data_IF_658844942313
#
_entry.id   IF_658844942313
#
_cell.length_a   1.000
_cell.length_b   1.000
_cell.length_c   1.000
_cell.angle_alpha   90.00
_cell.angle_beta   90.00
_cell.angle_gamma   90.00
#
_symmetry.space_group_name_H-M   'P 1'
#
loop_
_entity.id
_entity.type
_entity.pdbx_description
1 polymer ?
#
# COMPACT_ATOMS: atom_id res chain seq x y z
N UNK A 1 25.79 15.14 -22.69
CA UNK A 1 26.06 13.66 -21.41
C UNK A 1 24.81 13.49 -21.05
N UNK A 2 24.47 12.59 -20.91
CA UNK A 2 23.16 11.40 -21.45
C UNK A 2 22.03 12.00 -20.25
N UNK A 3 20.54 12.21 -20.57
CA UNK A 3 20.06 12.60 -19.87
C UNK A 3 19.57 10.85 -19.71
N UNK A 4 19.78 10.66 -18.71
CA UNK A 4 19.52 9.01 -18.21
C UNK A 4 18.18 9.25 -17.55
N UNK A 5 16.88 9.15 -18.57
CA UNK A 5 15.34 8.73 -18.17
C UNK A 5 15.08 8.14 -17.07
N UNK A 6 14.40 8.90 -15.88
CA UNK A 6 14.57 8.43 -14.75
C UNK A 6 13.52 7.39 -14.75
N UNK A 7 14.04 6.26 -14.25
CA UNK A 7 13.25 4.50 -14.29
C UNK A 7 12.11 4.70 -13.76
N UNK A 8 11.93 5.64 -12.91
CA UNK A 8 10.32 5.96 -11.99
C UNK A 8 9.52 6.60 -13.02
N UNK A 9 9.75 7.08 -13.98
CA UNK A 9 9.09 7.53 -15.12
C UNK A 9 8.60 6.64 -16.16
N UNK A 10 9.11 4.95 -16.04
CA UNK A 10 9.13 3.90 -17.08
C UNK A 10 8.05 3.22 -16.33
N UNK A 11 7.78 2.89 -14.89
CA UNK A 11 6.92 2.32 -14.07
C UNK A 11 5.30 2.94 -14.58
N UNK A 12 5.13 3.97 -14.96
CA UNK A 12 4.32 4.60 -14.96
C UNK A 12 3.54 4.15 -16.41
N UNK A 13 4.28 3.61 -16.91
CA UNK A 13 3.82 3.58 -18.56
C UNK A 13 3.35 2.09 -18.77
N UNK A 14 1.46 2.24 -19.04
CA UNK A 14 1.32 0.74 -19.56
C UNK A 14 1.92 0.18 -20.35
N UNK A 15 3.14 -0.44 -20.73
CA UNK A 15 2.99 -0.99 -21.75
C UNK A 15 3.39 -3.06 -21.19
N UNK A 16 2.39 -3.69 -21.83
CA UNK A 16 2.17 -5.33 -21.45
C UNK A 16 2.97 -6.03 -21.13
N UNK A 17 3.54 -7.11 -20.68
CA UNK A 17 3.05 -8.08 -20.33
C UNK A 17 3.59 -8.44 -18.82
N UNK A 18 3.41 -8.32 -17.82
CA UNK A 18 4.17 -9.07 -16.88
C UNK A 18 2.72 -10.54 -16.17
N UNK A 19 3.86 -11.24 -17.55
CA UNK A 19 3.28 -12.44 -16.71
C UNK A 19 4.14 -12.71 -16.09
N UNK A 20 3.55 -13.37 -14.48
CA UNK A 20 3.78 -14.03 -13.57
C UNK A 20 4.36 -14.90 -13.69
N UNK A 21 5.75 -15.54 -14.05
CA UNK A 21 6.12 -16.51 -13.85
C UNK A 21 6.61 -17.55 -12.74
N UNK A 22 6.15 -18.56 -12.49
CA UNK A 22 6.33 -20.03 -11.28
C UNK A 22 8.14 -19.94 -11.14
N UNK A 23 8.38 -19.24 -10.18
CA UNK A 23 10.32 -20.03 -10.17
C UNK A 23 10.00 -20.54 -8.57
N UNK A 24 10.95 -21.44 -8.90
CA UNK A 24 11.23 -22.56 -7.77
C UNK A 24 12.07 -21.62 -6.90
N UNK A 25 11.85 -21.63 -5.14
CA UNK A 25 11.94 -21.23 -4.39
C UNK A 25 13.43 -20.87 -4.09
N UNK A 26 14.28 -22.51 -4.51
CA UNK A 26 15.87 -22.61 -3.85
C UNK A 26 16.39 -21.47 -5.34
N UNK A 27 15.62 -21.10 -6.49
CA UNK A 27 16.55 -20.53 -7.15
C UNK A 27 16.28 -18.84 -6.82
N UNK A 28 15.50 -18.48 -5.72
CA UNK A 28 15.45 -17.19 -5.17
C UNK A 28 16.27 -16.44 -4.37
N UNK A 29 17.23 -15.74 -4.56
CA UNK A 29 18.27 -15.46 -3.09
C UNK A 29 17.42 -13.88 -2.92
N UNK A 30 17.45 -13.88 -1.36
CA UNK A 30 17.21 -12.40 -1.18
C UNK A 30 18.24 -11.16 -1.37
N UNK A 31 17.73 -10.43 -0.97
CA UNK A 31 18.31 -8.73 -1.08
C UNK A 31 19.93 -8.57 -0.21
N UNK A 32 20.88 -8.94 -0.11
CA UNK A 32 22.23 -8.88 0.69
C UNK A 32 21.66 -7.33 0.71
N UNK A 33 21.20 -6.23 0.49
CA UNK A 33 21.35 -5.00 0.70
C UNK A 33 19.85 -4.64 1.25
N UNK A 34 19.03 -5.10 1.81
CA UNK A 34 17.85 -4.56 1.65
C UNK A 34 17.63 -3.87 2.91
N UNK A 35 16.98 -2.77 2.80
CA UNK A 35 17.06 -1.57 3.47
C UNK A 35 16.00 -1.68 4.85
N UNK A 36 15.18 -2.56 4.41
CA UNK A 36 14.24 -3.12 5.71
C UNK A 36 15.28 -3.83 6.27
N UNK A 37 15.30 -3.96 7.50
CA UNK A 37 16.03 -4.89 8.72
C UNK A 37 15.02 -5.40 9.79
N UNK A 38 13.91 -4.66 10.02
CA UNK A 38 12.67 -5.22 10.80
C UNK A 38 11.37 -5.53 9.90
N UNK A 39 11.44 -6.90 9.87
CA UNK A 39 9.97 -7.98 9.15
C UNK A 39 8.98 -7.78 9.90
N UNK A 40 8.86 -7.49 11.01
CA UNK A 40 7.96 -7.76 12.01
C UNK A 40 7.02 -8.96 11.78
N UNK A 41 5.87 -9.19 12.30
CA UNK A 41 5.10 -10.28 12.82
C UNK A 41 4.96 -10.69 11.06
N UNK A 42 4.78 -12.21 10.97
CA UNK A 42 4.35 -13.14 9.40
C UNK A 42 3.54 -13.58 9.87
N UNK A 43 3.14 -14.20 10.59
CA UNK A 43 2.05 -15.57 11.19
C UNK A 43 1.07 -15.40 10.65
N UNK A 44 0.17 -14.28 10.29
CA UNK A 44 -0.91 -14.66 9.12
C UNK A 44 -0.93 -14.53 7.91
N UNK A 45 0.56 -13.81 7.45
CA UNK A 45 0.79 -13.50 6.29
C UNK A 45 0.85 -15.52 5.93
N UNK A 46 2.11 -15.56 6.94
CA UNK A 46 2.14 -17.70 6.30
C UNK A 46 0.88 -18.11 6.35
N UNK A 47 0.29 -18.28 7.61
CA UNK A 47 -0.98 -19.04 7.77
C UNK A 47 -1.92 -18.68 6.14
N UNK A 48 -1.97 -17.03 5.93
CA UNK A 48 -2.55 -17.30 4.27
C UNK A 48 -1.79 -17.74 2.84
N UNK A 49 -0.65 -17.66 3.61
CA UNK A 49 -0.08 -18.20 2.14
C UNK A 49 -0.20 -19.46 1.71
N UNK A 50 0.37 -20.62 3.08
CA UNK A 50 -0.41 -22.14 3.49
C UNK A 50 -1.78 -22.04 2.84
N UNK A 51 -2.90 -21.35 3.15
CA UNK A 51 -3.81 -21.28 2.66
C UNK A 51 -4.40 -21.20 1.39
N UNK A 52 -3.92 -20.59 0.26
CA UNK A 52 -3.87 -19.20 -0.38
C UNK A 52 -2.91 -19.32 -2.06
N UNK A 53 -1.78 -19.99 -1.32
CA UNK A 53 -0.73 -19.82 -2.21
C UNK A 53 -0.43 -17.75 -2.22
N UNK A 54 0.72 -17.67 -2.81
CA UNK A 54 0.55 -16.46 -3.06
C UNK A 54 0.10 -16.12 -4.08
N UNK A 55 -0.75 -15.36 -3.45
CA UNK A 55 -1.76 -14.03 -4.73
C UNK A 55 -0.90 -13.34 -5.79
N UNK A 56 0.20 -11.93 -4.84
CA UNK A 56 0.54 -11.07 -5.32
C UNK A 56 2.26 -11.67 -5.57
N UNK A 57 2.55 -11.61 -6.80
CA UNK A 57 3.39 -11.75 -7.33
C UNK A 57 4.91 -11.42 -7.10
N UNK A 58 5.73 -11.60 -6.59
CA UNK A 58 7.26 -11.09 -6.03
C UNK A 58 7.65 -10.38 -7.13
N UNK A 59 9.16 -9.16 -6.61
CA UNK A 59 10.03 -8.87 -7.84
C UNK A 59 10.94 -9.10 -7.90
N UNK A 60 11.57 -9.85 -8.84
CA UNK A 60 13.08 -10.28 -8.74
C UNK A 60 13.85 -9.93 -10.21
N UNK A 61 15.14 -9.87 -10.15
CA UNK A 61 15.99 -9.92 -11.52
C UNK A 61 16.78 -11.43 -11.59
N UNK A 62 17.12 -11.33 -12.90
CA UNK A 62 18.00 -12.49 -13.06
C UNK A 62 19.28 -12.45 -12.15
N UNK A 63 20.30 -13.35 -11.84
CA UNK A 63 21.59 -13.06 -11.48
C UNK A 63 22.21 -14.54 -11.66
N UNK A 64 23.04 -14.78 -13.00
CA UNK A 64 23.58 -15.78 -13.37
C UNK A 64 22.06 -17.04 -13.68
N UNK A 65 22.31 -18.09 -13.03
CA UNK A 65 21.60 -18.92 -12.90
C UNK A 65 20.26 -19.01 -12.23
N UNK A 66 20.32 -18.00 -11.17
CA UNK A 66 19.18 -17.69 -10.34
C UNK A 66 18.52 -16.31 -10.51
N UNK A 67 17.67 -15.82 -9.59
CA UNK A 67 17.19 -14.99 -9.07
C UNK A 67 17.38 -14.43 -8.10
N UNK A 68 17.03 -12.63 -8.13
CA UNK A 68 17.22 -12.24 -7.05
C UNK A 68 15.99 -11.41 -6.57
N UNK A 69 15.72 -10.80 -5.48
CA UNK A 69 14.41 -10.38 -5.24
C UNK A 69 14.96 -8.58 -4.74
N UNK A 70 14.11 -8.11 -6.02
CA UNK A 70 14.08 -6.90 -5.61
C UNK A 70 12.91 -6.29 -4.79
N UNK A 71 11.53 -6.87 -4.70
CA UNK A 71 10.54 -6.54 -3.97
C UNK A 71 9.85 -8.03 -3.25
N UNK A 72 9.21 -7.67 -2.25
CA UNK A 72 8.38 -8.58 -1.90
C UNK A 72 9.22 -9.73 -0.88
N UNK A 73 10.10 -9.31 0.25
CA UNK A 73 10.87 -10.06 0.77
C UNK A 73 10.29 -11.03 2.02
N UNK A 74 9.08 -10.19 2.04
CA UNK A 74 7.91 -10.49 3.03
C UNK A 74 7.08 -11.93 2.60
N UNK A 75 7.17 -11.96 1.56
CA UNK A 75 5.95 -12.84 0.87
C UNK A 75 7.21 -13.82 0.85
N UNK A 76 8.27 -13.71 0.05
CA UNK A 76 9.15 -14.67 0.01
C UNK A 76 9.67 -15.34 1.13
N UNK A 77 9.20 -15.23 2.62
CA UNK A 77 9.74 -16.06 4.02
C UNK A 77 8.82 -16.37 4.08
N UNK A 78 7.49 -15.46 3.54
CA UNK A 78 6.02 -16.42 4.21
C UNK A 78 6.10 -17.85 3.12
N UNK A 79 6.38 -17.38 2.50
CA UNK A 79 6.36 -18.72 1.51
C UNK A 79 7.58 -20.14 1.98
N UNK A 80 8.81 -19.69 2.31
CA UNK A 80 9.66 -20.51 2.60
C UNK A 80 8.95 -21.18 4.28
N UNK A 81 8.15 -20.43 4.74
CA UNK A 81 7.72 -21.07 6.35
C UNK A 81 6.65 -21.94 5.60
N UNK A 82 6.06 -21.34 5.34
CA UNK A 82 4.55 -22.17 4.41
C UNK A 82 4.81 -23.27 3.66
N UNK A 83 6.26 -23.88 3.32
CA UNK A 83 6.87 -24.86 2.48
C UNK A 83 6.24 -24.99 1.07
N UNK A 84 6.24 -23.95 0.41
CA UNK A 84 6.22 -24.10 -1.14
C UNK A 84 7.32 -24.59 -1.76
N UNK A 85 7.15 -24.90 -2.82
CA UNK A 85 8.35 -24.88 -3.87
C UNK A 85 8.47 -24.04 -4.88
N UNK A 86 7.77 -23.47 -5.42
CA UNK A 86 7.49 -22.06 -6.19
C UNK A 86 7.02 -20.98 -5.56
N UNK A 87 6.93 -20.01 -5.98
CA UNK A 87 6.58 -18.63 -6.29
C UNK A 87 6.19 -18.03 -7.69
N UNK A 88 5.18 -16.95 -7.51
CA UNK A 88 5.06 -16.19 -8.50
C UNK A 88 5.64 -15.14 -9.04
N UNK A 89 6.74 -14.79 -9.80
CA UNK A 89 7.66 -13.74 -9.53
C UNK A 89 7.15 -13.01 -11.07
N UNK A 90 7.87 -11.79 -10.86
CA UNK A 90 8.08 -10.47 -12.07
C UNK A 90 9.21 -10.72 -12.29
N UNK A 91 9.60 -11.10 -13.47
CA UNK A 91 11.06 -11.12 -13.74
C UNK A 91 11.16 -9.89 -14.38
N UNK A 92 12.45 -8.69 -14.15
CA UNK A 92 12.25 -7.60 -14.89
C UNK A 92 14.59 -7.44 -14.82
N UNK A 93 14.88 -7.11 -16.05
CA UNK A 93 16.28 -6.70 -16.09
C UNK A 93 16.45 -5.71 -15.30
N UNK A 94 17.14 -5.79 -13.98
CA UNK A 94 17.90 -4.18 -13.97
C UNK A 94 19.21 -4.44 -13.27
N UNK A 95 19.70 -3.76 -13.57
CA UNK A 95 21.34 -2.93 -12.50
C UNK A 95 20.88 -3.32 -11.47
N UNK A 96 22.54 -3.39 -10.42
CA UNK A 96 22.69 -3.31 -9.25
C UNK A 96 21.89 -2.25 -8.49
N UNK A 97 22.50 -0.70 -9.29
CA UNK A 97 21.75 0.52 -9.01
C UNK A 97 20.28 0.70 -8.83
N UNK A 98 20.12 -0.06 -10.23
CA UNK A 98 18.45 0.34 -10.62
C UNK A 98 17.58 -0.39 -9.36
N UNK A 99 17.94 -1.62 -9.06
CA UNK A 99 17.50 -2.40 -8.03
C UNK A 99 17.95 -2.05 -6.92
N UNK A 100 18.70 -1.46 -6.13
CA UNK A 100 19.02 -0.49 -5.04
C UNK A 100 17.89 0.60 -4.75
N UNK A 101 17.69 1.02 -5.67
CA UNK A 101 16.72 2.49 -5.96
C UNK A 101 15.81 1.75 -5.61
N UNK A 102 14.77 0.87 -6.54
CA UNK A 102 13.56 0.19 -6.25
C UNK A 102 13.71 -0.29 -4.79
N UNK A 103 14.58 -1.00 -4.51
CA UNK A 103 14.48 -1.46 -2.59
C UNK A 103 14.04 -0.14 -1.86
N UNK A 104 15.12 0.74 -2.27
CA UNK A 104 14.96 2.22 -1.34
C UNK A 104 13.66 2.66 -1.31
N UNK A 105 13.01 2.79 -2.60
CA UNK A 105 11.51 3.52 -2.93
C UNK A 105 10.39 2.22 -2.51
N UNK A 106 10.53 1.59 -2.51
CA UNK A 106 9.26 0.58 -1.70
C UNK A 106 9.55 0.69 -0.29
N UNK A 107 10.83 0.45 0.02
CA UNK A 107 10.86 0.52 1.58
C UNK A 107 10.59 2.11 2.45
N UNK A 108 10.80 3.49 1.28
CA UNK A 108 10.28 4.50 1.74
C UNK A 108 8.66 5.13 1.99
N UNK A 109 8.35 4.15 0.77
CA UNK A 109 6.36 4.66 0.80
C UNK A 109 6.33 3.94 1.66
N UNK A 110 6.69 3.05 2.53
CA UNK A 110 6.13 2.44 4.30
C UNK A 110 5.18 3.34 4.71
N UNK A 111 4.46 3.16 5.41
CA UNK A 111 3.79 3.82 6.30
C UNK A 111 4.03 4.09 7.91
N UNK A 112 4.80 3.25 8.25
CA UNK A 112 5.31 2.84 9.82
C UNK A 112 6.94 3.22 9.61
N UNK A 113 7.28 3.98 8.53
CA UNK A 113 9.00 5.10 8.81
C UNK A 113 8.64 5.81 10.26
N UNK A 114 9.64 5.67 10.63
CA UNK A 114 10.22 6.99 11.27
C UNK A 114 10.72 8.01 10.76
N UNK A 115 10.38 9.32 10.87
CA UNK A 115 10.93 10.37 10.54
C UNK A 115 12.58 10.79 10.16
N UNK A 116 13.30 9.89 10.76
CA UNK A 116 14.89 9.51 10.65
C UNK A 116 14.71 8.65 9.40
N UNK A 117 14.43 7.66 9.75
CA UNK A 117 14.99 6.34 8.63
C UNK A 117 13.91 7.24 7.30
N UNK A 118 12.92 7.98 7.31
CA UNK A 118 12.14 8.53 6.38
C UNK A 118 14.04 9.48 5.52
N UNK A 119 14.05 10.10 6.62
CA UNK A 119 15.26 11.40 6.23
C UNK A 119 16.50 10.78 5.61
N UNK A 120 16.91 9.42 6.09
CA UNK A 120 18.29 8.61 5.84
C UNK A 120 17.92 8.10 4.56
N UNK A 121 16.82 7.28 4.18
CA UNK A 121 16.20 6.95 3.03
C UNK A 121 16.38 8.13 1.63
N UNK A 122 15.76 9.00 2.01
CA UNK A 122 15.59 10.00 1.19
C UNK A 122 17.47 10.62 0.74
N UNK A 123 18.31 10.80 1.79
CA UNK A 123 19.67 11.41 1.85
C UNK A 123 20.14 10.39 0.79
N UNK A 124 20.26 9.08 1.38
CA UNK A 124 21.06 7.90 0.45
C UNK A 124 20.05 7.66 -1.14
N UNK A 125 19.04 8.26 -1.47
CA UNK A 125 18.61 7.83 -2.53
C UNK A 125 18.92 9.00 -3.41
N UNK A 126 18.57 10.63 -2.72
CA UNK A 126 19.34 11.72 -3.17
C UNK A 126 21.12 11.82 -3.75
N UNK A 127 21.77 11.11 -3.36
CA UNK A 127 23.57 11.20 -2.77
C UNK A 127 23.88 10.38 -3.78
N UNK A 128 22.84 9.08 -3.58
CA UNK A 128 23.28 7.72 -4.42
C UNK A 128 22.74 7.85 -5.93
N UNK A 129 21.77 8.35 -6.09
CA UNK A 129 20.62 7.65 -7.27
C UNK A 129 20.30 9.12 -7.93
N UNK A 130 20.62 10.21 -7.44
CA UNK A 130 20.04 11.53 -7.51
C UNK A 130 18.65 12.01 -8.07
N UNK A 131 17.96 10.90 -7.13
CA UNK A 131 16.78 11.39 -6.92
C UNK A 131 16.35 12.54 -6.61
N UNK A 132 15.11 12.98 -7.44
CA UNK A 132 14.06 14.36 -6.52
C UNK A 132 13.05 13.73 -6.16
N UNK A 133 12.32 13.95 -5.22
CA UNK A 133 10.96 14.08 -5.20
C UNK A 133 10.25 14.38 -5.91
N UNK A 134 10.43 15.51 -6.90
CA UNK A 134 10.18 16.42 -8.25
C UNK A 134 9.67 14.77 -9.31
N UNK A 135 11.02 14.16 -9.37
CA UNK A 135 10.93 13.39 -10.30
C UNK A 135 10.12 12.26 -10.13
N UNK A 136 9.30 11.71 -9.23
CA UNK A 136 8.35 10.43 -9.06
C UNK A 136 7.50 11.12 -9.12
N UNK A 137 6.91 12.04 -9.22
CA UNK A 137 5.36 12.73 -9.16
C UNK A 137 5.07 12.69 -10.48
N UNK A 138 3.48 12.35 -11.08
CA UNK A 138 3.23 12.81 -12.36
C UNK A 138 3.37 14.49 -13.16
N UNK A 139 3.76 15.08 -14.19
CA UNK A 139 4.10 16.08 -14.67
C UNK A 139 3.11 17.11 -14.48
N UNK A 140 1.68 16.75 -14.29
CA UNK A 140 0.24 17.50 -13.36
C UNK A 140 0.31 17.71 -11.72
N UNK A 141 1.40 16.78 -11.47
CA UNK A 141 1.11 16.57 -9.91
C UNK A 141 2.47 17.38 -9.49
N UNK A 142 3.16 17.88 -10.62
CA UNK A 142 4.73 18.79 -10.29
C UNK A 142 4.27 20.21 -10.53
N UNK A 143 3.63 20.13 -11.54
CA UNK A 143 2.96 21.42 -11.80
C UNK A 143 2.56 22.20 -10.40
N UNK A 144 1.35 20.97 -10.44
CA UNK A 144 0.60 21.66 -9.20
C UNK A 144 1.31 22.20 -7.91
N UNK A 145 2.43 21.44 -7.39
CA UNK A 145 2.92 21.70 -6.44
C UNK A 145 4.01 22.67 -6.48
N UNK A 146 4.41 23.27 -8.48
CA UNK A 146 4.98 24.44 -8.25
C UNK A 146 4.26 25.60 -8.41
N UNK A 147 2.85 25.72 -8.33
CA UNK A 147 1.89 26.89 -8.71
C UNK A 147 1.80 27.26 -7.23
N UNK A 148 1.54 26.01 -6.00
CA UNK A 148 1.45 26.24 -4.72
C UNK A 148 2.73 26.36 -3.81
N UNK A 149 4.14 26.38 -4.44
CA UNK A 149 5.10 26.67 -3.63
C UNK A 149 5.42 26.02 -2.65
N UNK A 150 5.31 24.98 -3.47
CA UNK A 150 5.24 23.32 -2.41
C UNK A 150 7.01 22.88 -2.56
N UNK A 151 8.23 24.00 -1.95
CA UNK A 151 9.65 23.32 -2.43
C UNK A 151 10.02 22.69 -1.52
N UNK A 152 9.29 22.43 -0.22
CA UNK A 152 9.67 21.58 0.62
C UNK A 152 10.29 19.96 0.74
N UNK A 153 11.34 19.54 0.73
CA UNK A 153 11.68 18.25 0.51
C UNK A 153 10.44 17.89 1.33
N UNK A 154 10.40 17.39 2.29
CA UNK A 154 9.06 16.78 3.18
C UNK A 154 8.00 16.47 2.61
N UNK A 155 7.75 18.02 2.52
CA UNK A 155 6.35 18.30 1.46
C UNK A 155 5.86 17.16 0.68
N UNK A 156 6.81 17.21 -0.53
CA UNK A 156 7.30 16.93 -1.68
C UNK A 156 6.59 15.41 -1.84
N UNK A 157 7.44 14.83 -0.86
CA UNK A 157 7.29 13.17 -0.49
C UNK A 157 6.09 12.86 0.21
N UNK A 158 5.30 13.76 1.36
CA UNK A 158 3.75 13.17 1.67
C UNK A 158 3.11 13.15 0.31
N UNK A 159 3.17 14.22 -0.46
CA UNK A 159 2.41 13.93 -1.70
C UNK A 159 2.94 12.94 -2.82
N UNK A 160 4.30 12.52 -3.18
CA UNK A 160 4.12 11.04 -3.65
C UNK A 160 4.34 9.98 -3.00
N UNK A 161 4.28 9.97 -1.55
CA UNK A 161 3.77 8.86 -0.71
C UNK A 161 1.87 8.48 -0.45
N UNK A 162 1.56 9.55 -1.66
CA UNK A 162 -0.23 9.40 -1.56
C UNK A 162 -0.52 7.53 -2.64
N UNK A 163 0.66 7.62 -3.48
CA UNK A 163 0.40 6.43 -4.42
C UNK A 163 -0.59 6.70 -5.26
N UNK A 164 -1.52 7.53 -5.00
CA UNK A 164 -2.58 7.70 -6.15
C UNK A 164 -2.79 9.44 -6.63
N UNK A 165 -2.99 9.16 -8.11
CA UNK A 165 -2.94 10.59 -8.46
C UNK A 165 -4.16 11.78 -8.28
N UNK A 166 -5.49 10.97 -7.90
CA UNK A 166 -6.38 11.79 -6.97
C UNK A 166 -5.93 12.56 -5.82
N UNK A 167 -5.44 10.93 -4.80
CA UNK A 167 -5.03 11.44 -3.83
C UNK A 167 -3.55 12.60 -3.20
N UNK A 168 -2.66 12.03 -3.99
CA UNK A 168 -1.71 13.43 -4.79
C UNK A 168 -2.04 15.01 -4.67
N UNK A 169 -3.14 15.10 -5.94
CA UNK A 169 -3.47 16.19 -5.97
C UNK A 169 -4.34 16.74 -5.00
N UNK A 170 -5.67 16.20 -4.14
CA UNK A 170 -6.14 16.50 -3.10
C UNK A 170 -5.41 16.88 -2.05
N UNK A 171 -3.89 16.55 -1.82
CA UNK A 171 -2.90 16.71 -0.49
C UNK A 171 -2.49 18.46 -1.04
N UNK A 172 -1.42 18.21 -2.62
CA UNK A 172 -1.18 19.46 -2.83
C UNK A 172 -2.34 20.87 -2.88
N UNK A 173 -3.46 20.16 -3.31
CA UNK A 173 -4.78 21.51 -3.00
C UNK A 173 -4.98 21.84 -1.92
N UNK A 174 -5.14 20.74 -0.55
CA UNK A 174 -4.94 21.47 0.98
C UNK A 174 -3.79 21.93 1.11
N UNK A 175 -2.47 21.80 1.01
CA UNK A 175 -1.58 22.21 1.37
C UNK A 175 -1.55 23.90 0.57
N UNK A 176 -1.73 24.23 -0.44
CA UNK A 176 -2.04 25.35 -1.09
C UNK A 176 -3.10 26.01 -0.65
N UNK A 177 -4.30 25.75 0.05
CA UNK A 177 -5.63 26.38 0.53
C UNK A 177 -5.09 26.75 2.10
N UNK A 178 -4.23 26.42 2.51
CA UNK A 178 -3.92 26.97 4.55
C UNK A 178 -2.90 28.08 4.12
N UNK A 179 -2.12 28.69 2.77
CA UNK A 179 -2.08 30.36 2.79
C UNK A 179 -0.98 30.56 3.57
N UNK A 180 -0.01 30.37 4.49
CA UNK A 180 0.77 30.56 5.10
C UNK A 180 2.11 29.41 5.43
N UNK A 181 3.56 30.12 5.22
CA UNK A 181 4.09 29.06 5.86
C UNK A 181 4.31 28.00 6.94
N UNK A 182 3.93 26.78 6.65
CA UNK A 182 3.78 25.88 7.89
C UNK A 182 4.79 25.90 8.96
N UNK A 183 4.89 26.54 10.02
CA UNK A 183 5.79 26.74 11.04
C UNK A 183 6.29 25.17 11.64
N UNK A 184 6.97 24.88 12.21
CA UNK A 184 7.37 23.54 13.49
C UNK A 184 6.11 23.27 14.07
N UNK A 185 5.76 24.83 14.79
CA UNK A 185 4.66 23.84 15.45
C UNK A 185 3.27 24.18 15.13
N UNK A 186 2.79 24.40 13.70
CA UNK A 186 1.46 23.89 12.97
C UNK A 186 1.75 22.39 12.73
N UNK A 187 2.34 21.85 12.21
CA UNK A 187 2.83 20.96 11.73
C UNK A 187 2.55 19.31 12.99
N UNK A 188 3.16 19.89 14.36
CA UNK A 188 2.99 19.57 15.47
C UNK A 188 1.54 19.38 15.91
N UNK A 189 0.67 20.99 15.74
CA UNK A 189 -0.40 21.33 16.68
C UNK A 189 -1.40 20.05 15.14
N UNK A 190 -1.01 20.17 13.94
CA UNK A 190 -1.44 18.91 13.13
C UNK A 190 -1.53 17.32 13.70
N UNK A 191 -0.12 17.05 13.94
CA UNK A 191 0.01 15.51 15.06
C UNK A 191 -1.20 15.43 15.53
N UNK A 192 -1.07 16.61 16.58
CA UNK A 192 -1.79 16.47 17.47
C UNK A 192 -3.48 16.33 16.92
N UNK A 193 -4.21 17.09 16.30
CA UNK A 193 -5.45 17.09 15.64
C UNK A 193 -5.67 16.09 14.88
N UNK A 194 -4.81 15.49 14.30
CA UNK A 194 -4.69 14.05 13.52
C UNK A 194 -5.50 12.53 14.64
N UNK A 195 -4.76 12.98 15.56
CA UNK A 195 -5.21 11.72 16.60
C UNK A 195 -6.38 12.28 17.59
N UNK A 196 -6.60 13.52 17.32
CA UNK A 196 -8.35 14.20 18.03
C UNK A 196 -9.25 13.29 16.82
N UNK A 197 -9.37 13.82 15.54
CA UNK A 197 -10.05 13.13 14.28
C UNK A 197 -10.17 11.62 14.58
N UNK A 198 -9.11 11.17 14.57
CA UNK A 198 -8.84 9.60 14.22
C UNK A 198 -9.69 8.34 15.55
N UNK A 199 -9.82 9.27 16.64
CA UNK A 199 -10.94 8.74 17.42
C UNK A 199 -12.30 8.90 17.13
N UNK A 200 -12.80 9.57 16.15
CA UNK A 200 -13.64 9.24 15.62
C UNK A 200 -14.06 8.32 14.44
N UNK A 201 -14.03 6.94 14.69
CA UNK A 201 -14.24 5.61 14.23
C UNK A 201 -15.19 5.90 12.56
N UNK A 202 -14.83 5.49 11.81
CA UNK A 202 -15.67 4.87 10.42
C UNK A 202 -16.74 4.30 10.96
N UNK A 203 -18.10 4.78 10.82
CA UNK A 203 -19.48 4.68 10.89
C UNK A 203 -19.57 3.43 11.29
N UNK A 204 -19.37 2.80 12.35
CA UNK A 204 -19.86 1.40 12.32
C UNK A 204 -21.00 0.65 12.59
N UNK A 205 -21.38 0.20 11.18
CA UNK A 205 -22.37 -0.07 11.08
C UNK A 205 -22.96 -1.29 11.87
N UNK A 206 -23.85 -1.49 12.41
CA UNK A 206 -24.59 -2.06 13.26
C UNK A 206 -24.75 -3.84 12.29
N UNK A 207 -24.61 -4.54 13.02
CA UNK A 207 -24.64 -5.85 12.24
C UNK A 207 -25.29 -6.80 13.53
N UNK A 208 -26.51 -7.16 13.41
CA UNK A 208 -27.57 -8.35 13.75
C UNK A 208 -26.79 -9.80 13.20
N UNK A 209 -26.56 -10.71 14.08
CA UNK A 209 -26.19 -11.62 13.71
C UNK A 209 -27.63 -13.50 14.33
N UNK A 210 -27.50 -13.95 13.42
CA UNK A 210 -28.78 -14.95 14.31
C UNK A 210 -28.35 -16.10 13.33
N UNK A 211 -28.25 -17.19 14.42
CA UNK A 211 -28.22 -18.65 14.48
C UNK A 211 -28.90 -19.41 15.07
N UNK A 212 -29.84 -19.81 14.20
CA UNK A 212 -30.67 -20.99 14.84
C UNK A 212 -29.85 -22.38 15.73
N UNK A 213 -30.95 -22.37 16.48
CA UNK A 213 -30.40 -23.89 17.46
C UNK A 213 -29.41 -25.35 16.74
N UNK A 214 -30.58 -25.62 15.34
CA UNK A 214 -30.07 -26.73 14.57
C UNK A 214 -28.91 -26.74 13.62
N UNK A 215 -28.37 -25.56 13.65
CA UNK A 215 -27.32 -24.58 13.17
C UNK A 215 -27.53 -25.05 11.79
N UNK A 216 -28.65 -25.50 10.99
CA UNK A 216 -29.03 -25.78 9.89
C UNK A 216 -28.81 -24.10 8.64
N UNK A 217 -28.81 -22.60 8.85
CA UNK A 217 -28.47 -21.64 8.28
C UNK A 217 -27.93 -20.91 9.41
N UNK A 218 -27.22 -19.73 8.72
CA UNK A 218 -26.16 -18.14 9.54
C UNK A 218 -27.28 -17.00 9.00
N UNK A 219 -27.41 -16.18 9.59
CA UNK A 219 -28.13 -15.11 9.21
C UNK A 219 -27.64 -13.58 9.57
N UNK A 220 -27.24 -12.90 8.73
CA UNK A 220 -25.91 -11.69 8.90
C UNK A 220 -27.15 -10.32 8.55
N UNK A 221 -27.42 -9.46 9.30
CA UNK A 221 -28.25 -8.43 8.49
C UNK A 221 -27.26 -7.28 9.30
N UNK A 222 -27.05 -6.09 8.08
CA UNK A 222 -25.91 -5.55 8.06
C UNK A 222 -26.93 -3.99 7.84
N UNK A 223 -26.73 -3.34 8.95
CA UNK A 223 -27.71 -1.64 8.71
C UNK A 223 -26.07 -0.73 8.62
N UNK A 224 -26.88 0.76 7.64
CA UNK A 224 -25.89 1.51 7.81
C UNK A 224 -26.01 2.51 8.82
N UNK A 225 -26.48 2.56 9.82
CA UNK A 225 -26.78 3.27 10.86
C UNK A 225 -25.85 1.95 11.90
N UNK A 226 -25.35 2.89 13.09
CA UNK A 226 -24.68 2.45 14.01
C UNK A 226 -25.07 2.04 15.49
N UNK A 227 -26.29 2.23 15.59
CA UNK A 227 -27.35 1.60 16.32
C UNK A 227 -28.47 1.79 15.86
N UNK A 228 -29.25 0.69 16.38
CA UNK A 228 -30.51 -0.14 15.75
C UNK A 228 -30.99 -1.01 16.83
N UNK A 229 -32.72 0.17 17.11
CA UNK A 229 -33.30 -0.82 17.96
C UNK A 229 -34.25 -2.28 17.21
N UNK A 230 -34.50 -2.52 18.29
CA UNK A 230 -35.60 -4.53 17.76
C UNK A 230 -36.18 -4.19 17.18
N UNK A 231 -37.08 -3.18 17.16
CA UNK A 231 -37.96 -3.28 16.19
C UNK A 231 -37.82 -2.68 14.82
N UNK A 232 -36.63 -2.44 14.43
CA UNK A 232 -36.18 -1.83 13.35
C UNK A 232 -35.82 -2.86 12.17
N UNK A 233 -35.28 -3.96 13.43
CA UNK A 233 -34.44 -5.16 12.91
C UNK A 233 -35.99 -6.01 12.76
N UNK A 234 -36.61 -6.14 13.71
CA UNK A 234 -38.55 -7.19 13.29
C UNK A 234 -38.88 -6.74 12.11
N UNK A 235 -39.41 -4.95 11.69
CA UNK A 235 -39.47 -4.64 10.60
C UNK A 235 -38.57 -4.95 8.94
N UNK A 236 -37.73 -5.14 9.04
CA UNK A 236 -36.45 -5.64 8.02
C UNK A 236 -36.71 -6.69 7.78
N UNK A 237 -36.81 -7.68 8.77
CA UNK A 237 -37.35 -9.02 8.82
C UNK A 237 -38.56 -9.62 8.15
N UNK A 238 -39.33 -8.67 8.49
CA UNK A 238 -40.86 -8.69 7.68
C UNK A 238 -40.75 -8.50 6.25
N UNK A 239 -40.72 -6.91 6.51
CA UNK A 239 -39.98 -6.69 4.63
C UNK A 239 -39.15 -8.18 3.90
N UNK A 240 -38.61 -8.58 4.29
CA UNK A 240 -37.73 -9.76 3.48
C UNK A 240 -38.57 -11.08 3.45
N UNK A 241 -39.74 -11.22 5.00
CA UNK A 241 -40.85 -12.39 4.54
C UNK A 241 -41.41 -12.09 3.35
N UNK A 242 -42.01 -10.51 3.41
CA UNK A 242 -43.00 -10.38 2.34
C UNK A 242 -42.42 -10.12 0.76
N UNK A 243 -41.44 -10.41 0.81
CA UNK A 243 -40.37 -10.26 -0.49
C UNK A 243 -40.56 -11.71 -0.51
N UNK A 244 -39.75 -12.39 -0.05
CA UNK A 244 -39.68 -13.92 -0.20
C UNK A 244 -41.27 -14.47 -0.72
N UNK A 245 -42.28 -14.31 -0.03
CA UNK A 245 -43.43 -14.74 -0.38
C UNK A 245 -44.04 -14.23 -1.59
N UNK A 246 -43.49 -12.93 -1.80
CA UNK A 246 -44.11 -12.38 -3.27
C UNK A 246 -43.70 -13.18 -4.58
N UNK A 247 -41.92 -13.67 -4.77
CA UNK A 247 -41.25 -14.09 -5.43
C UNK A 247 -41.88 -15.41 -5.77
N UNK A 248 -42.89 -16.21 -4.56
CA UNK A 248 -43.18 -17.84 -5.16
C UNK A 248 -45.08 -17.29 -5.41
N UNK A 249 -45.42 -16.12 -5.95
CA UNK A 249 -46.74 -16.03 -6.79
C UNK A 249 -46.61 -15.77 -8.09
#
# INVERSE_FOLDING_TARGET
MRHDVHFVDQLGRPGGEPVGRMVPIEDIEPNPHQPRQHMGDLTELIASVREKGVLEPILVRPRGARFQIIAGERRYRAAIEAGLGEMPCIVRETSDSETMELALIENLQRKDLSAFEEADGLKTLAESYGYTPGSAMPEDVRDACRRADIQSKSLLLQVVRQGDLQKMMALVQRLHHEGGRPTREDARRMAKQGKAKAAKGRPRHYVFRYQPREKNFALALQFHKSNVPREEIVRALQSIIEDLLREEA
#
